data_IF_472594313851
#
_entry.id   IF_472594313851
#
_cell.length_a   1.000
_cell.length_b   1.000
_cell.length_c   1.000
_cell.angle_alpha   90.00
_cell.angle_beta   90.00
_cell.angle_gamma   90.00
#
_symmetry.space_group_name_H-M   'P 1'
#
loop_
_entity.id
_entity.type
_entity.pdbx_description
1 polymer ?
#
# COMPACT_ATOMS: atom_id res chain seq x y z
N UNK A 1 27.31 5.71 7.15
CA UNK A 1 26.01 5.69 8.12
C UNK A 1 24.66 5.07 6.99
N UNK A 2 24.59 3.59 7.93
CA UNK A 2 23.33 2.79 7.28
C UNK A 2 21.78 4.09 7.22
N UNK A 3 21.59 3.72 5.74
CA UNK A 3 20.22 4.67 5.48
C UNK A 3 19.52 4.06 6.42
N UNK A 4 18.50 4.85 7.44
CA UNK A 4 17.39 4.31 8.38
C UNK A 4 15.85 3.97 7.19
N UNK A 5 15.86 4.43 6.26
CA UNK A 5 14.86 4.12 5.84
C UNK A 5 14.83 3.29 4.45
N UNK A 6 16.25 2.04 4.17
CA UNK A 6 15.93 1.10 4.07
C UNK A 6 14.96 0.13 4.34
N UNK A 7 14.04 0.10 3.68
CA UNK A 7 13.03 -1.34 4.16
C UNK A 7 12.92 -2.42 3.42
N UNK A 8 14.25 -2.42 2.44
CA UNK A 8 14.64 -3.71 1.66
C UNK A 8 14.41 -4.95 2.43
N UNK A 9 13.76 -6.01 1.86
CA UNK A 9 13.46 -7.41 2.54
C UNK A 9 12.63 -7.09 3.57
N UNK A 10 11.62 -6.27 4.01
CA UNK A 10 10.95 -6.00 4.89
C UNK A 10 9.52 -5.99 4.36
N UNK A 11 8.17 -6.52 4.89
CA UNK A 11 7.04 -6.56 4.47
C UNK A 11 6.53 -5.65 5.36
N UNK A 12 5.48 -4.33 4.65
CA UNK A 12 4.66 -3.50 5.69
C UNK A 12 3.20 -2.89 4.92
N UNK A 13 2.34 -3.54 5.60
CA UNK A 13 1.34 -3.28 5.68
C UNK A 13 0.75 -1.99 6.19
N UNK A 14 0.32 -0.94 5.60
CA UNK A 14 -0.87 0.15 5.54
C UNK A 14 -1.99 0.19 5.56
N UNK A 15 -2.82 0.10 6.45
CA UNK A 15 -4.82 0.23 6.36
C UNK A 15 -5.31 1.42 5.79
N UNK A 16 -6.38 1.48 5.34
CA UNK A 16 -6.62 2.58 4.55
C UNK A 16 -5.90 2.98 3.52
N UNK A 17 -5.09 2.44 2.66
CA UNK A 17 -3.98 2.77 1.84
C UNK A 17 -4.63 2.61 0.28
N UNK A 18 -6.04 2.70 0.08
CA UNK A 18 -6.68 2.89 -1.04
C UNK A 18 -6.33 4.57 -1.63
N UNK A 19 -6.21 6.05 -0.71
CA UNK A 19 -5.88 6.55 -1.08
C UNK A 19 -5.46 7.69 0.09
N UNK A 20 -5.54 8.89 0.14
CA UNK A 20 -5.14 10.14 0.60
C UNK A 20 -3.43 9.54 1.55
N UNK A 21 -3.11 10.18 2.87
CA UNK A 21 -1.97 9.97 3.22
C UNK A 21 -1.74 8.28 3.32
N UNK A 22 -2.81 7.24 3.88
CA UNK A 22 -2.53 6.02 3.51
C UNK A 22 -2.00 5.63 2.10
N UNK A 23 -1.93 6.08 1.12
CA UNK A 23 -1.73 5.47 -0.22
C UNK A 23 -0.12 6.50 -0.11
N UNK A 24 0.11 7.56 0.21
CA UNK A 24 1.57 8.20 -0.36
C UNK A 24 2.33 7.47 0.32
N UNK A 25 1.68 7.33 2.04
CA UNK A 25 2.81 5.84 2.87
C UNK A 25 3.49 4.92 2.31
N UNK A 26 2.29 4.51 1.77
CA UNK A 26 2.26 2.45 1.33
C UNK A 26 3.26 2.93 -0.15
N UNK A 27 3.35 3.72 -0.91
CA UNK A 27 4.21 4.23 -2.01
C UNK A 27 5.35 4.26 -1.66
N UNK A 28 5.60 5.55 -0.53
CA UNK A 28 6.92 5.72 0.09
C UNK A 28 7.64 4.34 0.81
N UNK A 29 6.84 3.83 1.34
CA UNK A 29 7.74 2.50 1.60
C UNK A 29 8.26 1.42 0.61
N UNK A 30 6.71 1.45 -0.30
CA UNK A 30 7.56 0.32 -1.60
C UNK A 30 8.80 0.79 -2.35
N UNK A 31 8.86 2.77 -2.56
CA UNK A 31 10.11 3.29 -3.01
C UNK A 31 11.28 3.15 -2.48
N UNK A 32 11.05 2.66 -1.04
CA UNK A 32 12.38 2.44 -0.46
C UNK A 32 12.52 0.53 0.04
N UNK A 33 12.03 -0.09 -1.07
CA UNK A 33 12.30 -1.67 -1.17
C UNK A 33 11.23 -2.33 -0.52
N UNK A 34 10.58 -1.63 0.00
CA UNK A 34 9.22 -2.65 1.02
C UNK A 34 8.54 -3.72 0.12
N UNK A 35 8.01 -4.64 0.27
CA UNK A 35 7.20 -5.71 -0.03
C UNK A 35 6.02 -5.06 0.34
N UNK A 36 4.92 -4.32 -0.25
CA UNK A 36 3.91 -3.31 0.39
C UNK A 36 2.57 -4.68 -0.07
N UNK A 37 1.56 -4.72 1.19
CA UNK A 37 0.28 -4.62 1.15
C UNK A 37 -1.01 -3.89 1.47
N UNK A 38 -1.25 -3.49 -0.06
CA UNK A 38 -2.42 -2.19 -0.19
C UNK A 38 -3.95 -2.76 0.86
N UNK A 39 -4.24 -1.95 1.90
CA UNK A 39 -5.44 -2.24 2.34
C UNK A 39 -6.91 -1.57 2.01
N UNK A 40 -8.06 -1.87 1.83
CA UNK A 40 -9.15 -1.22 1.63
C UNK A 40 -10.34 -2.25 2.29
N UNK A 41 -11.41 -1.07 2.46
CA UNK A 41 -12.74 -1.52 2.86
C UNK A 41 -13.70 -1.80 1.71
N UNK A 42 -14.33 -2.71 1.47
CA UNK A 42 -15.55 -2.18 0.94
C UNK A 42 -16.45 -1.33 0.36
N UNK A 43 -16.40 -0.86 -0.74
CA UNK A 43 -18.16 0.04 -0.92
C UNK A 43 -18.79 -0.62 -1.78
N UNK A 44 -20.22 -0.05 -2.07
CA UNK A 44 -21.06 -0.80 -2.35
C UNK A 44 -20.66 -0.07 -4.11
N UNK A 45 -20.11 0.56 -4.70
CA UNK A 45 -19.50 0.98 -5.72
C UNK A 45 -18.44 0.50 -6.40
N UNK A 46 -17.64 -0.15 -5.76
CA UNK A 46 -15.95 -0.75 -5.96
C UNK A 46 -15.40 0.21 -6.00
N UNK A 47 -15.66 1.90 -5.41
CA UNK A 47 -14.32 2.56 -5.71
C UNK A 47 -12.90 2.85 -4.96
N UNK A 48 -13.49 1.92 -4.05
CA UNK A 48 -11.85 1.69 -2.59
C UNK A 48 -11.23 0.76 -3.57
N UNK A 49 -11.81 -0.55 -3.76
CA UNK A 49 -11.19 -1.49 -4.55
C UNK A 49 -9.93 -0.99 -5.85
N UNK A 50 -11.02 0.12 -6.81
CA UNK A 50 -10.07 0.84 -8.06
C UNK A 50 -8.84 1.31 -7.87
N UNK A 51 -9.67 2.40 -6.76
CA UNK A 51 -8.30 2.91 -5.58
C UNK A 51 -7.05 2.03 -5.19
N UNK A 52 -7.69 1.42 -4.63
CA UNK A 52 -6.08 0.35 -4.29
C UNK A 52 -5.45 -0.35 -5.50
N UNK A 53 -6.43 -0.46 -6.26
CA UNK A 53 -5.74 -1.49 -7.77
C UNK A 53 -4.94 -0.07 -8.00
N UNK A 54 -5.45 0.86 -8.04
CA UNK A 54 -4.76 2.17 -8.75
C UNK A 54 -3.56 2.51 -7.81
N UNK A 55 -3.09 2.44 -6.95
CA UNK A 55 -1.79 2.29 -5.51
C UNK A 55 -1.36 1.74 -5.92
N UNK A 56 -1.80 0.30 -6.45
CA UNK A 56 -0.96 -1.00 -6.51
C UNK A 56 0.18 -1.08 -7.67
N UNK A 57 -0.66 -0.29 -8.79
CA UNK A 57 0.56 -0.03 -10.07
C UNK A 57 1.93 0.60 -9.98
N UNK A 58 1.62 1.52 -8.94
CA UNK A 58 2.83 1.84 -8.39
C UNK A 58 3.91 1.23 -7.65
N UNK A 59 3.62 -0.11 -7.38
CA UNK A 59 4.24 -0.67 -6.32
C UNK A 59 4.74 -2.20 -6.87
N UNK A 60 6.16 -2.85 -6.35
CA UNK A 60 6.34 -3.96 -7.04
C UNK A 60 5.62 -5.03 -6.22
N UNK A 61 5.01 -6.09 -7.05
CA UNK A 61 4.79 -6.84 -6.71
C UNK A 61 3.21 -7.03 -5.44
N UNK A 62 2.75 -5.87 -5.43
CA UNK A 62 1.78 -6.12 -3.61
C UNK A 62 1.25 -6.89 -3.93
N UNK A 63 0.47 -6.83 -2.60
CA UNK A 63 -0.89 -7.72 -2.21
C UNK A 63 -1.75 -7.18 -2.08
N UNK A 64 -3.01 -6.78 -2.65
CA UNK A 64 -3.87 -6.04 -2.47
C UNK A 64 -5.02 -7.00 -1.52
N UNK A 65 -5.61 -6.07 -0.55
CA UNK A 65 -6.62 -7.31 0.61
C UNK A 65 -7.39 -6.16 0.91
N UNK A 66 -9.03 -6.89 0.89
CA UNK A 66 -10.02 -6.61 1.46
C UNK A 66 -10.11 -6.50 2.72
N UNK A 67 -10.73 -5.93 3.64
CA UNK A 67 -10.43 -5.69 4.96
C UNK A 67 -11.10 -4.71 6.06
N UNK A 68 -12.02 -5.02 6.71
CA UNK A 68 -12.89 -3.81 7.73
C UNK A 68 -12.14 -4.14 8.74
N UNK A 69 -11.33 -3.01 9.38
CA UNK A 69 -10.33 -3.24 10.41
C UNK A 69 -10.84 -2.53 11.28
#
# INVERSE_FOLDING_TARGET
MADRLDFTGKVVLVTGSSRGIGAEMIKAFGAHGAKCVVNYVADAQGQNKADAMNVAKELNEPLVIECDV
#
